data_IF_392535680721
#
_entry.id   IF_392535680721
#
_cell.length_a   1.000
_cell.length_b   1.000
_cell.length_c   1.000
_cell.angle_alpha   90.00
_cell.angle_beta   90.00
_cell.angle_gamma   90.00
#
_symmetry.space_group_name_H-M   'P 1'
#
loop_
_entity.id
_entity.type
_entity.pdbx_description
1 polymer ?
#
# COMPACT_ATOMS: atom_id res chain seq x y z
N UNK A 1 -13.85 18.42 -28.36
CA UNK A 1 -12.64 18.25 -29.23
C UNK A 1 -13.08 16.51 -29.71
N UNK A 2 -13.47 16.58 -31.03
CA UNK A 2 -13.55 15.09 -31.69
C UNK A 2 -12.37 14.71 -32.06
N UNK A 3 -11.80 13.31 -31.31
CA UNK A 3 -10.34 12.88 -31.68
C UNK A 3 -10.69 11.89 -32.15
N UNK A 4 -9.97 11.45 -33.96
CA UNK A 4 -9.92 10.67 -34.85
C UNK A 4 -8.84 9.70 -34.73
N UNK A 5 -8.71 8.24 -34.67
CA UNK A 5 -7.69 7.87 -34.89
C UNK A 5 -8.25 6.79 -36.50
N UNK A 6 -7.70 6.76 -37.22
CA UNK A 6 -7.17 5.81 -38.31
C UNK A 6 -8.72 6.47 -38.97
N UNK A 7 -9.22 7.48 -39.24
CA UNK A 7 -10.82 7.26 -39.34
C UNK A 7 -11.95 7.29 -38.80
N UNK A 8 -11.76 6.67 -37.47
CA UNK A 8 -12.46 6.17 -36.60
C UNK A 8 -13.08 7.25 -35.76
N UNK A 9 -14.21 8.19 -35.39
CA UNK A 9 -14.11 8.58 -33.86
C UNK A 9 -13.69 7.56 -32.66
N UNK A 10 -13.20 7.98 -31.81
CA UNK A 10 -12.57 8.13 -30.65
C UNK A 10 -13.16 8.03 -29.53
N UNK A 11 -14.61 6.82 -29.36
CA UNK A 11 -15.26 7.16 -27.84
C UNK A 11 -14.83 7.96 -26.89
N UNK A 12 -15.70 8.65 -26.17
CA UNK A 12 -15.39 9.71 -25.05
C UNK A 12 -16.23 8.72 -23.72
N UNK A 13 -15.82 8.10 -22.82
CA UNK A 13 -16.33 6.88 -22.08
C UNK A 13 -15.69 8.24 -20.96
N UNK A 14 -16.56 7.82 -19.73
CA UNK A 14 -16.62 8.40 -18.40
C UNK A 14 -15.69 7.13 -17.59
N UNK A 15 -15.52 5.83 -18.02
CA UNK A 15 -14.15 5.33 -17.15
C UNK A 15 -14.11 4.25 -18.19
N UNK A 16 -12.68 3.94 -17.98
CA UNK A 16 -12.09 3.37 -18.92
C UNK A 16 -11.38 2.43 -18.05
N UNK A 17 -11.26 1.11 -18.52
CA UNK A 17 -10.28 -0.05 -17.56
C UNK A 17 -8.87 0.02 -18.60
N UNK A 18 -7.86 0.03 -17.91
CA UNK A 18 -6.68 -0.05 -19.08
C UNK A 18 -5.32 -1.18 -18.20
N UNK A 19 -5.38 -2.31 -18.77
CA UNK A 19 -4.52 -3.15 -18.15
C UNK A 19 -4.77 -3.29 -16.67
N UNK A 20 -6.27 -3.34 -16.60
CA UNK A 20 -6.67 -3.53 -15.11
C UNK A 20 -6.74 -2.67 -14.18
N UNK A 21 -6.16 -0.63 -14.68
CA UNK A 21 -6.10 0.21 -13.71
C UNK A 21 -7.30 0.52 -14.09
N UNK A 22 -8.49 1.40 -13.40
CA UNK A 22 -9.65 2.14 -13.79
C UNK A 22 -9.04 3.70 -13.61
N UNK A 23 -9.26 4.37 -14.79
CA UNK A 23 -9.27 5.95 -15.23
C UNK A 23 -10.71 6.23 -15.68
N UNK A 24 -10.75 7.36 -15.19
CA UNK A 24 -12.09 8.57 -15.31
C UNK A 24 -11.66 9.66 -15.66
N UNK A 25 -12.70 10.15 -16.20
CA UNK A 25 -12.73 11.43 -17.13
C UNK A 25 -11.92 12.57 -15.93
N UNK A 26 -12.38 12.82 -15.37
CA UNK A 26 -11.29 13.90 -14.64
C UNK A 26 -10.01 13.33 -14.19
N UNK A 27 -9.33 12.23 -14.61
CA UNK A 27 -7.97 12.05 -14.60
C UNK A 27 -7.26 11.88 -13.16
N UNK A 28 -8.14 11.75 -12.41
CA UNK A 28 -7.51 10.78 -10.65
C UNK A 28 -7.48 9.23 -10.97
N UNK A 29 -7.22 9.07 -9.02
CA UNK A 29 -7.07 8.02 -9.05
C UNK A 29 -8.26 7.19 -8.25
N UNK A 30 -9.07 8.33 -8.13
CA UNK A 30 -10.28 7.25 -7.15
C UNK A 30 -10.76 6.30 -7.42
N UNK A 31 -11.59 6.33 -8.80
CA UNK A 31 -11.86 5.10 -9.84
C UNK A 31 -10.65 3.65 -9.64
N UNK A 32 -9.56 4.02 -9.78
CA UNK A 32 -8.54 2.78 -9.64
C UNK A 32 -8.56 1.92 -8.00
N UNK A 33 -8.69 3.36 -7.02
CA UNK A 33 -8.70 3.04 -5.48
C UNK A 33 -9.98 1.65 -5.65
N UNK A 34 -11.26 2.54 -5.63
CA UNK A 34 -12.55 1.85 -5.41
C UNK A 34 -12.29 0.20 -6.30
N UNK A 35 -12.31 0.65 -7.14
CA UNK A 35 -11.88 -0.72 -8.41
C UNK A 35 -10.93 -1.68 -7.61
N UNK A 36 -9.88 -1.28 -7.07
CA UNK A 36 -8.68 -2.27 -6.38
C UNK A 36 -9.19 -2.80 -5.12
N UNK A 37 -10.30 -2.20 -4.12
CA UNK A 37 -10.48 -2.29 -2.98
C UNK A 37 -11.80 -3.21 -2.99
N UNK A 38 -12.77 -3.07 -3.98
CA UNK A 38 -13.90 -4.30 -4.68
C UNK A 38 -12.99 -5.37 -5.10
N UNK A 39 -11.99 -5.39 -5.97
CA UNK A 39 -11.38 -7.06 -6.43
C UNK A 39 -10.86 -7.24 -5.30
N UNK A 40 -9.80 -6.45 -4.35
CA UNK A 40 -9.57 -6.99 -3.27
C UNK A 40 -10.83 -7.59 -1.94
N UNK A 41 -11.72 -7.13 -2.13
CA UNK A 41 -13.23 -7.54 -0.97
C UNK A 41 -13.87 -8.73 -2.08
N UNK A 42 -13.55 -8.83 -3.21
CA UNK A 42 -14.24 -9.64 -3.94
C UNK A 42 -13.61 -11.16 -3.56
N UNK A 43 -12.19 -10.78 -3.62
CA UNK A 43 -11.09 -12.09 -3.37
C UNK A 43 -11.23 -12.43 -2.04
N UNK A 44 -11.90 -11.51 -0.84
CA UNK A 44 -11.74 -11.84 0.23
C UNK A 44 -12.83 -12.78 0.38
N UNK A 45 -14.15 -11.85 0.24
CA UNK A 45 -15.30 -13.08 0.41
C UNK A 45 -15.09 -14.41 -0.18
N UNK A 46 -14.50 -14.63 -1.22
CA UNK A 46 -13.91 -16.11 -2.01
C UNK A 46 -13.26 -17.13 -0.55
N UNK A 47 -12.33 -15.92 -0.56
CA UNK A 47 -11.89 -16.99 0.69
C UNK A 47 -11.90 -17.06 1.79
N UNK A 48 -13.41 -16.60 2.07
CA UNK A 48 -14.04 -16.46 3.69
C UNK A 48 -13.64 -17.44 4.48
N UNK A 49 -14.26 -18.48 3.93
CA UNK A 49 -14.53 -19.63 4.54
C UNK A 49 -12.81 -20.65 5.07
N UNK A 50 -12.10 -20.58 4.24
CA UNK A 50 -10.48 -20.63 4.34
C UNK A 50 -10.07 -20.03 5.73
N UNK A 51 -9.86 -18.51 5.20
CA UNK A 51 -9.20 -17.67 6.12
C UNK A 51 -10.30 -17.45 7.89
N UNK A 52 -11.47 -18.07 7.68
CA UNK A 52 -11.97 -18.47 8.73
C UNK A 52 -11.32 -19.57 9.68
N UNK A 53 -11.03 -20.50 8.85
CA UNK A 53 -10.95 -21.64 10.12
C UNK A 53 -9.82 -21.89 10.40
N UNK A 54 -10.23 -21.86 11.93
CA UNK A 54 -8.79 -22.14 13.06
C UNK A 54 -8.62 -23.58 13.05
N UNK A 55 -8.66 -24.51 12.29
CA UNK A 55 -7.76 -25.13 11.98
C UNK A 55 -6.76 -25.69 11.18
N UNK A 56 -6.89 -24.65 10.38
CA UNK A 56 -5.62 -24.49 9.34
C UNK A 56 -4.63 -23.31 10.09
N UNK A 57 -3.23 -23.84 10.06
CA UNK A 57 -2.76 -22.86 10.37
C UNK A 57 -2.57 -21.03 10.26
N UNK A 58 -2.54 -20.29 11.12
CA UNK A 58 -2.53 -18.83 11.08
C UNK A 58 -1.21 -18.86 10.34
N UNK A 59 -0.14 -19.06 10.16
CA UNK A 59 0.85 -18.24 9.19
C UNK A 59 0.52 -19.14 7.71
N UNK A 60 -0.20 -19.92 7.27
CA UNK A 60 -0.62 -20.64 6.15
C UNK A 60 -1.70 -19.54 5.64
N UNK A 61 -2.60 -18.95 6.65
CA UNK A 61 -3.75 -18.35 6.36
C UNK A 61 -3.56 -16.52 6.09
N UNK A 62 -2.32 -16.69 6.25
CA UNK A 62 -1.28 -15.18 6.49
C UNK A 62 -0.98 -15.20 5.42
N UNK A 63 -0.39 -15.92 4.88
CA UNK A 63 0.42 -16.25 3.01
C UNK A 63 -0.30 -16.01 2.54
N UNK A 64 -2.08 -16.47 2.42
CA UNK A 64 -2.86 -15.91 1.20
C UNK A 64 -3.40 -14.74 0.85
N UNK A 65 -3.19 -13.93 2.78
CA UNK A 65 -3.24 -12.31 2.44
C UNK A 65 -1.92 -11.78 1.59
N UNK A 66 -0.81 -12.23 1.97
CA UNK A 66 0.46 -11.83 1.14
C UNK A 66 0.42 -12.33 -0.08
N UNK A 67 0.24 -13.19 -0.29
CA UNK A 67 0.29 -13.52 -1.84
C UNK A 67 -1.12 -12.91 -2.70
N UNK A 68 -1.91 -13.03 -2.46
CA UNK A 68 -3.23 -12.76 -3.34
C UNK A 68 -3.76 -11.50 -2.70
N UNK A 69 -4.31 -11.56 -1.49
CA UNK A 69 -5.14 -9.95 -0.90
C UNK A 69 -4.27 -8.81 -1.21
N UNK A 70 -2.94 -8.49 -0.61
CA UNK A 70 -2.18 -7.66 -1.32
C UNK A 70 -2.15 -6.92 -2.11
N UNK A 71 -1.54 -8.21 -3.60
CA UNK A 71 -1.05 -7.73 -5.17
C UNK A 71 -2.64 -7.36 -5.53
N UNK A 72 -3.42 -7.76 -5.57
CA UNK A 72 -4.58 -7.12 -5.87
C UNK A 72 -5.01 -5.64 -5.22
N UNK A 73 -5.09 -5.61 -4.22
CA UNK A 73 -5.00 -4.61 -3.34
C UNK A 73 -4.28 -3.37 -3.65
N UNK A 74 -2.80 -3.73 -4.53
CA UNK A 74 -1.58 -2.88 -4.15
C UNK A 74 -1.38 -2.67 -5.83
N UNK A 75 -2.51 -3.08 -6.89
CA UNK A 75 -2.02 -3.31 -8.51
C UNK A 75 -2.48 -1.92 -9.22
N UNK A 76 -1.17 -1.17 -9.70
CA UNK A 76 -1.22 0.31 -10.09
C UNK A 76 -0.86 0.92 -8.93
N UNK A 77 -0.46 0.36 -7.51
CA UNK A 77 0.30 1.19 -6.52
C UNK A 77 1.45 2.41 -6.95
N UNK A 78 1.78 2.36 -8.29
CA UNK A 78 2.79 3.24 -8.72
C UNK A 78 2.55 5.15 -8.77
N UNK A 79 0.77 4.98 -9.67
CA UNK A 79 -0.32 5.91 -9.79
C UNK A 79 -0.50 6.49 -8.41
N UNK A 80 -0.68 5.77 -7.58
CA UNK A 80 -1.83 6.67 -6.43
C UNK A 80 -1.09 6.07 -5.07
N UNK A 81 0.18 5.63 -5.13
CA UNK A 81 1.41 5.56 -3.50
C UNK A 81 1.81 7.22 -2.88
N UNK A 82 1.99 6.73 -1.80
CA UNK A 82 2.73 8.05 -0.88
C UNK A 82 1.47 8.57 -0.48
N UNK A 83 0.01 7.72 0.05
CA UNK A 83 -0.55 8.89 0.94
C UNK A 83 -1.20 7.78 1.62
N UNK A 84 -1.47 7.83 2.65
CA UNK A 84 -2.24 6.98 3.63
C UNK A 84 -3.54 7.27 3.59
N UNK A 85 -4.23 8.42 3.67
CA UNK A 85 -5.67 8.83 3.78
C UNK A 85 -6.07 8.29 2.66
N UNK A 86 -5.81 8.62 1.11
CA UNK A 86 -6.06 7.95 -0.38
C UNK A 86 -6.67 6.06 0.13
N UNK A 87 -5.27 5.47 0.33
CA UNK A 87 -5.14 4.04 0.68
C UNK A 87 -6.09 3.72 1.58
N UNK A 88 -6.41 4.55 2.51
CA UNK A 88 -7.29 3.68 3.86
C UNK A 88 -8.58 2.92 3.07
N UNK A 89 -9.14 3.17 2.17
CA UNK A 89 -10.29 2.16 1.82
C UNK A 89 -9.80 0.77 1.70
N UNK A 90 -8.51 0.61 0.45
CA UNK A 90 -7.71 -0.75 0.52
C UNK A 90 -7.18 -1.40 2.07
N UNK A 91 -6.47 -0.35 2.33
CA UNK A 91 -6.56 -1.48 3.90
C UNK A 91 -7.19 -1.49 4.92
N UNK A 92 -8.08 -0.68 4.87
CA UNK A 92 -9.38 -1.57 5.32
C UNK A 92 -9.59 -3.24 4.81
N UNK A 93 -9.79 -3.23 3.67
CA UNK A 93 -9.89 -4.97 3.31
C UNK A 93 -9.27 -5.84 3.72
N UNK A 94 -7.70 -5.49 3.56
CA UNK A 94 -6.64 -6.15 4.07
C UNK A 94 -6.66 -6.16 5.86
N UNK A 95 -7.12 -5.28 6.24
CA UNK A 95 -7.22 -5.35 8.43
C UNK A 95 -8.63 -6.18 8.03
N UNK A 96 -9.37 -6.44 7.47
CA UNK A 96 -10.49 -7.11 7.32
C UNK A 96 -10.10 -8.46 7.23
N UNK A 97 -9.32 -8.53 6.39
CA UNK A 97 -8.53 -10.37 6.35
C UNK A 97 -7.51 -10.68 7.58
N UNK A 98 -7.34 -9.59 7.85
CA UNK A 98 -6.15 -9.71 9.51
C UNK A 98 -7.28 -10.15 10.55
N UNK A 99 -8.26 -9.70 10.46
CA UNK A 99 -9.24 -9.97 11.59
C UNK A 99 -9.40 -11.10 11.49
N UNK A 100 -9.94 -11.40 10.23
CA UNK A 100 -10.21 -12.61 10.11
C UNK A 100 -9.78 -13.62 10.51
N UNK A 101 -8.54 -14.20 9.76
CA UNK A 101 -7.37 -14.88 10.30
C UNK A 101 -7.20 -15.05 11.33
N UNK A 102 -7.04 -14.09 12.68
CA UNK A 102 -6.77 -14.40 14.49
C UNK A 102 -8.72 -14.62 14.81
N UNK A 103 -9.44 -14.45 13.88
CA UNK A 103 -10.96 -14.21 14.92
C UNK A 103 -10.93 -12.83 15.86
N UNK A 104 -10.09 -11.87 15.96
CA UNK A 104 -10.35 -10.78 16.22
C UNK A 104 -11.54 -9.71 15.97
N UNK A 105 -11.85 -9.23 16.90
CA UNK A 105 -13.00 -8.77 17.25
C UNK A 105 -12.63 -7.13 16.68
N UNK A 106 -13.20 -5.75 16.56
CA UNK A 106 -13.59 -4.72 15.94
C UNK A 106 -12.74 -3.82 16.50
N UNK A 107 -12.33 -4.04 17.93
CA UNK A 107 -11.27 -2.82 18.82
C UNK A 107 -9.89 -3.58 19.08
N UNK A 108 -9.64 -4.50 18.08
CA UNK A 108 -8.12 -4.59 17.96
C UNK A 108 -7.60 -3.88 17.76
N UNK A 109 -6.08 -3.95 18.68
CA UNK A 109 -4.86 -2.80 18.11
C UNK A 109 -4.39 -3.68 16.62
N UNK A 110 -4.97 -2.89 15.46
CA UNK A 110 -4.55 -2.99 13.99
C UNK A 110 -3.69 -3.07 13.73
N UNK A 111 -2.11 -2.10 14.59
CA UNK A 111 -0.41 -1.97 13.72
C UNK A 111 -0.08 -3.23 14.45
N UNK A 112 -0.25 -3.80 16.01
CA UNK A 112 0.22 -5.15 15.99
C UNK A 112 0.10 -6.30 15.53
N UNK A 113 -1.60 -6.24 14.87
CA UNK A 113 -2.03 -7.31 14.07
C UNK A 113 -1.28 -7.96 13.05
N UNK A 114 -0.69 -6.73 12.42
CA UNK A 114 0.13 -6.68 11.28
C UNK A 114 1.33 -7.03 11.38
N UNK A 115 1.95 -6.61 12.41
CA UNK A 115 3.17 -7.36 12.75
C UNK A 115 3.25 -8.27 12.93
N UNK A 116 2.67 -9.04 14.23
CA UNK A 116 2.56 -10.82 14.33
C UNK A 116 2.45 -11.25 12.83
N UNK A 117 1.46 -11.00 12.19
CA UNK A 117 0.77 -11.61 10.72
C UNK A 117 1.92 -11.49 9.86
N UNK A 118 2.90 -10.43 10.07
CA UNK A 118 4.27 -9.90 8.98
C UNK A 118 3.60 -9.30 7.65
N UNK A 119 2.54 -8.62 7.86
CA UNK A 119 1.61 -7.87 7.11
C UNK A 119 2.32 -6.71 6.93
N UNK A 120 2.91 -6.38 5.50
CA UNK A 120 3.36 -4.85 5.08
C UNK A 120 1.90 -3.93 4.68
N UNK A 121 2.01 -3.29 5.66
CA UNK A 121 0.61 -2.16 4.95
C UNK A 121 0.88 -1.71 3.64
N UNK A 122 -0.53 -1.40 3.19
CA UNK A 122 -1.14 -0.91 1.77
C UNK A 122 -0.28 0.35 0.97
N UNK A 123 -0.36 1.20 2.07
CA UNK A 123 0.55 1.76 2.11
C UNK A 123 1.91 2.43 1.82
N UNK A 124 2.87 1.39 2.48
CA UNK A 124 4.36 1.02 2.41
C UNK A 124 4.12 0.17 1.30
N UNK A 125 3.90 -0.69 0.78
CA UNK A 125 3.86 -1.30 -0.76
C UNK A 125 3.74 -0.42 -1.92
N UNK A 126 2.69 0.88 -1.96
CA UNK A 126 2.58 1.40 -3.14
C UNK A 126 3.35 2.30 -2.96
N UNK A 127 3.76 3.02 -1.83
CA UNK A 127 4.53 3.82 -1.79
C UNK A 127 6.06 3.47 -2.35
N UNK A 128 6.45 2.12 -2.27
CA UNK A 128 8.00 1.60 -2.54
C UNK A 128 7.20 1.34 -4.24
N UNK A 129 6.35 1.22 -4.73
CA UNK A 129 6.12 0.75 -5.90
C UNK A 129 6.13 1.90 -6.79
N UNK A 130 5.65 3.19 -5.67
CA UNK A 130 5.69 4.99 -6.78
C UNK A 130 7.16 5.17 -6.71
N UNK A 131 8.39 4.83 -5.74
CA UNK A 131 9.76 5.39 -5.31
C UNK A 131 10.24 4.25 -6.48
N UNK A 132 10.21 3.30 -6.98
CA UNK A 132 10.93 2.31 -8.07
C UNK A 132 10.29 2.97 -9.05
N UNK A 133 9.23 3.17 -9.56
CA UNK A 133 8.62 4.09 -10.92
C UNK A 133 9.15 5.12 -10.89
N UNK A 134 9.11 6.19 -9.81
CA UNK A 134 10.23 7.32 -10.33
C UNK A 134 11.59 7.32 -10.70
N UNK A 135 12.53 6.07 -10.05
CA UNK A 135 13.63 5.87 -10.34
C UNK A 135 13.52 5.29 -11.88
N UNK A 136 13.20 4.19 -11.81
CA UNK A 136 12.86 3.63 -13.26
C UNK A 136 12.39 4.18 -14.18
N UNK A 137 11.56 4.96 -14.23
CA UNK A 137 11.17 5.98 -15.39
C UNK A 137 11.78 6.76 -15.94
N UNK A 138 12.47 7.60 -14.88
CA UNK A 138 13.28 8.85 -15.22
C UNK A 138 14.50 8.30 -16.38
N UNK A 139 15.10 6.76 -16.35
CA UNK A 139 15.97 5.87 -17.03
C UNK A 139 15.42 5.74 -18.61
N UNK A 140 14.32 5.39 -18.66
CA UNK A 140 13.66 4.60 -19.63
C UNK A 140 13.89 5.58 -20.67
N UNK A 141 13.79 4.70 -22.32
CA UNK A 141 13.96 4.93 -23.54
C UNK A 141 12.59 5.70 -24.01
N UNK A 142 11.52 5.98 -23.11
CA UNK A 142 9.78 6.17 -23.63
C UNK A 142 9.52 7.57 -22.99
N UNK A 143 8.49 8.40 -23.65
CA UNK A 143 8.35 9.35 -23.52
C UNK A 143 8.07 10.02 -21.79
N UNK A 144 8.18 9.07 -21.35
CA UNK A 144 7.55 9.05 -19.76
C UNK A 144 8.94 9.64 -19.03
N UNK A 145 9.95 9.49 -19.74
CA UNK A 145 11.16 9.92 -19.24
C UNK A 145 11.09 11.58 -19.35
N UNK A 146 10.65 11.93 -20.83
CA UNK A 146 10.86 13.31 -20.77
C UNK A 146 9.63 14.20 -19.80
N UNK A 147 8.61 13.56 -19.58
CA UNK A 147 7.54 13.83 -18.92
C UNK A 147 8.00 14.13 -17.65
N UNK A 148 8.65 13.17 -17.10
CA UNK A 148 9.16 13.56 -15.51
C UNK A 148 10.71 14.57 -15.73
N UNK A 149 11.15 14.61 -16.55
CA UNK A 149 12.60 16.02 -16.86
C UNK A 149 11.55 17.11 -17.04
N UNK A 150 10.43 16.97 -17.61
CA UNK A 150 10.12 18.31 -18.25
C UNK A 150 8.21 18.25 -17.61
N UNK A 151 8.31 18.25 -16.10
CA UNK A 151 6.61 18.00 -15.79
C UNK A 151 5.88 19.27 -16.54
N UNK A 152 4.56 18.87 -16.46
CA UNK A 152 3.82 19.75 -16.96
C UNK A 152 3.74 21.23 -15.90
N UNK A 153 3.91 22.49 -16.61
CA UNK A 153 4.18 23.72 -15.22
C UNK A 153 2.81 24.26 -15.05
N UNK A 154 1.48 24.12 -16.17
CA UNK A 154 0.31 24.87 -15.77
C UNK A 154 -0.26 24.28 -14.82
N UNK A 155 -0.25 23.04 -14.06
CA UNK A 155 -0.64 22.22 -13.07
C UNK A 155 0.06 22.81 -11.40
N UNK A 156 -0.06 23.25 -10.77
CA UNK A 156 0.29 23.42 -9.06
C UNK A 156 1.06 21.83 -8.07
N UNK A 157 0.15 20.80 -8.75
CA UNK A 157 0.55 19.08 -7.95
C UNK A 157 0.47 18.55 -9.80
N UNK A 158 1.92 17.62 -9.75
CA UNK A 158 1.35 16.76 -10.87
C UNK A 158 2.03 15.40 -9.46
N UNK A 159 2.25 14.18 -10.58
CA UNK A 159 2.49 13.02 -10.45
C UNK A 159 3.77 13.11 -9.96
N UNK A 160 4.66 13.68 -10.91
CA UNK A 160 6.23 14.17 -10.95
C UNK A 160 6.54 14.85 -9.51
N UNK A 161 5.74 16.49 -8.89
CA UNK A 161 6.13 17.19 -8.36
C UNK A 161 5.54 16.53 -7.20
N UNK A 162 4.72 15.61 -7.03
CA UNK A 162 4.04 15.27 -5.71
C UNK A 162 4.87 13.85 -4.94
N UNK A 163 5.71 13.15 -6.31
CA UNK A 163 6.59 12.38 -6.02
C UNK A 163 8.43 12.65 -5.07
N UNK A 164 8.45 13.47 -6.00
CA UNK A 164 9.68 14.78 -5.58
C UNK A 164 9.50 15.31 -4.37
N UNK A 165 8.29 15.81 -3.86
CA UNK A 165 8.46 16.93 -2.49
C UNK A 165 8.03 15.74 -1.18
N UNK A 166 7.19 14.49 -1.82
CA UNK A 166 7.17 13.53 -0.69
C UNK A 166 8.71 12.95 -0.70
N UNK A 167 9.91 12.28 -1.44
CA UNK A 167 11.08 11.97 -1.40
C UNK A 167 11.75 12.95 -0.18
N UNK A 168 12.24 14.63 -1.11
CA UNK A 168 12.71 15.30 -0.24
C UNK A 168 12.50 15.30 1.16
N UNK A 169 11.08 15.28 1.28
CA UNK A 169 10.44 15.70 2.24
C UNK A 169 10.85 14.44 3.99
N UNK A 170 10.94 12.92 3.06
CA UNK A 170 10.45 11.53 3.92
C UNK A 170 12.10 10.69 3.59
N UNK A 171 12.91 10.62 2.45
CA UNK A 171 13.63 10.06 2.48
C UNK A 171 14.71 10.69 2.55
N UNK A 172 16.46 10.16 3.03
CA UNK A 172 17.42 10.32 3.50
C UNK A 172 18.44 10.58 1.74
N UNK A 173 17.67 9.98 0.61
CA UNK A 173 18.41 9.72 -0.71
C UNK A 173 17.21 9.24 -1.97
N UNK A 174 17.60 9.69 -2.78
CA UNK A 174 16.84 9.11 -4.01
C UNK A 174 17.79 7.55 -3.98
N UNK A 175 17.06 6.61 -3.62
CA UNK A 175 17.35 5.41 -3.73
C UNK A 175 16.36 4.23 -3.56
N UNK A 176 16.30 2.98 -3.84
CA UNK A 176 15.41 2.13 -3.81
C UNK A 176 15.08 1.89 -2.47
N UNK A 177 14.30 1.05 -2.02
CA UNK A 177 13.55 1.05 -0.37
C UNK A 177 13.89 1.70 0.67
N UNK A 178 13.86 3.26 -0.13
CA UNK A 178 14.26 4.22 0.73
C UNK A 178 12.79 4.83 1.93
N UNK A 179 11.52 4.89 0.57
CA UNK A 179 10.14 4.81 1.16
C UNK A 179 10.11 4.13 2.40
N UNK A 180 10.23 2.99 2.13
CA UNK A 180 10.16 1.48 3.21
C UNK A 180 10.75 1.84 4.62
N UNK A 181 12.07 2.37 4.75
CA UNK A 181 12.83 2.89 5.79
C UNK A 181 12.04 3.74 6.29
N UNK A 182 11.76 5.29 5.63
CA UNK A 182 10.62 6.11 5.87
C UNK A 182 9.79 6.32 6.66
N UNK A 183 8.86 5.57 5.96
CA UNK A 183 7.65 5.34 6.52
C UNK A 183 7.51 4.03 7.88
N UNK A 184 8.75 2.90 7.75
CA UNK A 184 8.67 1.96 8.95
C UNK A 184 9.33 3.06 10.55
N UNK A 185 10.05 3.56 9.93
CA UNK A 185 10.42 4.67 10.82
C UNK A 185 9.49 5.66 11.48
N UNK A 186 8.69 6.01 10.88
CA UNK A 186 7.63 6.94 11.11
C UNK A 186 6.14 6.52 11.89
N UNK A 187 6.05 4.55 11.24
CA UNK A 187 5.24 4.24 12.18
C UNK A 187 6.01 3.55 13.88
N UNK A 188 7.06 3.66 13.57
CA UNK A 188 7.72 3.38 15.36
C UNK A 188 8.10 4.81 16.25
N UNK A 189 7.90 5.85 15.69
CA UNK A 189 7.44 7.35 16.43
C UNK A 189 6.63 7.69 16.08
N UNK A 190 5.78 7.09 15.68
CA UNK A 190 4.16 7.41 16.20
C UNK A 190 3.73 6.18 16.88
N UNK A 191 4.33 5.11 17.01
CA UNK A 191 4.05 3.84 18.25
C UNK A 191 4.30 4.92 19.60
N UNK A 192 2.71 5.02 20.72
CA UNK A 192 3.43 5.66 21.58
C UNK A 192 2.51 4.23 22.66
N UNK A 193 2.24 3.11 22.27
CA UNK A 193 1.78 2.16 22.85
C UNK A 193 2.70 1.68 24.42
N UNK A 194 2.25 0.95 25.45
CA UNK A 194 2.94 0.58 26.61
C UNK A 194 3.84 -0.80 26.07
N UNK A 195 3.38 -1.21 25.19
CA UNK A 195 4.12 -2.54 24.41
C UNK A 195 5.36 -2.27 23.39
N UNK A 196 5.18 -0.75 23.65
CA UNK A 196 6.70 -0.42 22.17
C UNK A 196 7.27 -0.24 23.16
N UNK A 197 7.13 0.53 24.78
CA UNK A 197 8.37 0.87 25.77
C UNK A 197 8.64 -0.47 26.04
N UNK A 198 7.84 -1.68 26.43
CA UNK A 198 8.65 -2.96 26.73
C UNK A 198 9.47 -3.20 25.47
N UNK A 199 9.11 -3.20 24.89
CA UNK A 199 9.90 -3.85 23.21
C UNK A 199 11.50 -3.63 23.27
N UNK A 200 11.16 -2.12 23.75
CA UNK A 200 12.54 -1.43 23.32
C UNK A 200 13.18 -1.23 24.76
N UNK A 201 13.02 -1.90 25.81
CA UNK A 201 14.01 -1.86 27.18
C UNK A 201 15.61 -2.79 26.89
N UNK A 202 15.85 -2.10 27.51
CA UNK A 202 17.19 -2.98 27.38
C UNK A 202 16.60 -4.42 28.28
N UNK A 203 17.67 -5.28 28.27
CA UNK A 203 17.10 -6.38 28.86
C UNK A 203 17.76 -6.16 30.50
N UNK A 204 16.66 -6.08 31.69
CA UNK A 204 16.83 -5.80 32.68
C UNK A 204 17.56 -6.80 33.06
N UNK A 205 18.54 -6.95 34.63
CA UNK A 205 19.13 -7.91 34.96
C UNK A 205 18.17 -8.84 35.22
N UNK A 206 18.39 -9.83 34.15
CA UNK A 206 17.92 -11.08 34.60
C UNK A 206 17.55 -11.82 36.24
N UNK A 207 16.39 -11.40 36.73
CA UNK A 207 16.08 -11.63 37.93
C UNK A 207 15.75 -13.29 37.62
N UNK A 208 16.70 -13.28 38.16
CA UNK A 208 17.12 -15.07 38.55
C UNK A 208 15.52 -15.30 39.67
N UNK A 209 15.00 -16.43 38.53
CA UNK A 209 13.48 -17.02 39.17
C UNK A 209 14.04 -17.80 39.87
N UNK A 210 14.25 -17.63 41.34
CA UNK A 210 14.94 -18.44 42.30
C UNK A 210 12.81 -18.99 42.43
N UNK A 211 13.08 -20.18 41.52
CA UNK A 211 12.02 -21.50 42.02
C UNK A 211 12.58 -21.86 43.35
N UNK A 212 11.86 -21.20 44.52
CA UNK A 212 11.42 -21.90 45.84
C UNK A 212 10.83 -23.34 45.85
N UNK A 213 12.00 -24.26 46.52
CA UNK A 213 11.52 -25.59 46.21
C UNK A 213 10.07 -26.04 47.06
#
# INVERSE_FOLDING_TARGET
>A
MIFMIQGGRVPQVKEYKYLGVTFNDKWNHVSAIKNNAEAASRALSGMYFFLGNNKTPVALRATLIRSVIIPIATYGGEIFGMSQSRINKIQKVVDSASRLVIGAGKAVALTRLREELKLSTVNIKASVARERAYIKWANSKTWIAELIEKPMKAKLSTWVSGTSRWIKRFCKKKAPNEALKALKARTIRNDKSVISEWEHQPPGPKAAMVWRP
#
